data_IF_708448123277
#
_entry.id   IF_708448123277
#
_cell.length_a   1.000
_cell.length_b   1.000
_cell.length_c   1.000
_cell.angle_alpha   90.00
_cell.angle_beta   90.00
_cell.angle_gamma   90.00
#
_symmetry.space_group_name_H-M   'P 1'
#
loop_
_entity.id
_entity.type
_entity.pdbx_description
1 polymer ?
#
# COMPACT_ATOMS: atom_id res chain seq x y z
N UNK A 1 16.15 -9.10 23.99
CA UNK A 1 16.26 -10.12 22.32
C UNK A 1 15.83 -9.07 21.19
N UNK A 2 17.23 -8.94 20.48
CA UNK A 2 17.73 -7.47 19.73
C UNK A 2 17.58 -8.21 18.28
N UNK A 3 16.94 -7.56 16.89
CA UNK A 3 17.04 -7.70 15.63
C UNK A 3 17.14 -6.37 15.21
N UNK A 4 18.15 -6.69 13.73
CA UNK A 4 18.44 -5.48 13.17
C UNK A 4 17.25 -4.73 12.39
N UNK A 5 16.89 -3.52 12.92
CA UNK A 5 15.42 -3.26 12.25
C UNK A 5 15.66 -1.98 11.43
N UNK A 6 14.62 -0.63 10.71
CA UNK A 6 14.33 0.14 10.15
C UNK A 6 13.81 1.33 10.77
N UNK A 7 14.55 2.15 11.33
CA UNK A 7 14.30 3.32 12.44
C UNK A 7 13.12 4.48 11.37
N UNK A 8 12.48 4.63 12.06
CA UNK A 8 11.29 5.70 11.67
C UNK A 8 11.34 7.28 11.90
N UNK A 9 11.32 8.26 11.30
CA UNK A 9 11.22 9.42 12.30
C UNK A 9 10.35 9.92 13.56
N UNK A 10 9.67 8.88 13.68
CA UNK A 10 8.70 8.91 15.07
C UNK A 10 8.96 7.87 16.25
N UNK A 11 10.35 7.25 16.02
CA UNK A 11 10.83 6.24 16.97
C UNK A 11 10.71 5.47 16.83
N UNK A 12 9.35 5.01 15.73
CA UNK A 12 9.00 3.40 15.54
C UNK A 12 10.40 2.43 14.74
N UNK A 13 9.93 1.29 14.69
CA UNK A 13 10.93 0.34 13.76
C UNK A 13 10.15 -1.00 13.47
N UNK A 14 10.96 -0.77 11.86
CA UNK A 14 10.13 -1.50 10.73
C UNK A 14 10.79 -2.98 10.83
N UNK A 15 10.36 -3.84 10.08
CA UNK A 15 11.28 -5.06 9.84
C UNK A 15 10.74 -5.25 8.78
N UNK A 16 10.88 -4.25 7.82
CA UNK A 16 10.69 -4.22 6.34
C UNK A 16 11.42 -2.19 5.78
N UNK A 17 11.69 -1.75 4.66
CA UNK A 17 12.16 -0.85 4.09
C UNK A 17 11.63 -0.87 2.44
N UNK A 18 10.86 -0.76 2.45
CA UNK A 18 10.18 -1.08 1.20
C UNK A 18 8.95 0.72 1.05
N UNK A 19 9.10 0.85 -0.43
CA UNK A 19 8.60 2.57 -1.19
C UNK A 19 7.18 2.02 -1.90
N UNK A 20 6.10 2.84 -1.07
CA UNK A 20 4.57 2.07 -1.13
C UNK A 20 4.19 3.05 -2.52
N UNK A 21 3.54 2.57 -3.32
CA UNK A 21 3.14 3.12 -5.03
C UNK A 21 1.61 2.68 -4.28
N UNK A 22 0.73 3.39 -4.02
CA UNK A 22 -0.87 3.93 -3.55
C UNK A 22 -1.51 4.13 -4.67
N UNK A 23 -2.88 3.21 -5.32
CA UNK A 23 -3.08 3.88 -6.19
C UNK A 23 -4.23 4.69 -5.31
N UNK A 24 -4.62 6.11 -6.12
CA UNK A 24 -5.44 6.83 -5.83
C UNK A 24 -6.88 6.02 -5.77
N UNK A 25 -7.73 5.57 -6.62
CA UNK A 25 -8.55 4.44 -6.98
C UNK A 25 -8.30 3.35 -7.65
N UNK A 26 -9.07 2.46 -8.13
CA UNK A 26 -9.06 1.29 -8.98
C UNK A 26 -8.86 1.41 -10.81
N UNK A 27 -8.92 2.56 -11.56
CA UNK A 27 -8.45 3.23 -12.74
C UNK A 27 -6.56 3.50 -12.36
N UNK A 28 -6.24 3.72 -11.38
CA UNK A 28 -4.85 3.83 -10.85
C UNK A 28 -3.94 2.47 -10.90
N UNK A 29 -4.84 1.60 -10.48
CA UNK A 29 -3.91 0.05 -9.78
C UNK A 29 -2.94 -0.34 -11.30
N UNK A 30 -3.02 -0.53 -12.33
CA UNK A 30 -2.18 -0.67 -13.38
C UNK A 30 -0.62 0.24 -13.43
N UNK A 31 -1.24 1.29 -13.64
CA UNK A 31 0.46 2.39 -13.29
C UNK A 31 1.03 1.99 -12.19
N UNK A 32 0.34 1.41 -10.80
CA UNK A 32 0.77 1.46 -9.68
C UNK A 32 1.79 0.29 -9.71
N UNK A 33 0.85 -0.44 -10.53
CA UNK A 33 1.57 -1.93 -10.50
C UNK A 33 2.91 -1.75 -11.12
N UNK A 34 3.19 -0.90 -12.65
CA UNK A 34 3.87 -1.22 -13.42
C UNK A 34 5.02 -0.42 -12.97
N UNK A 35 4.69 0.30 -11.64
CA UNK A 35 5.60 1.59 -11.26
C UNK A 35 6.39 0.57 -10.21
N UNK A 36 5.77 -0.17 -9.64
CA UNK A 36 6.31 -1.35 -8.43
C UNK A 36 7.60 -2.30 -9.23
N UNK A 37 6.69 -2.97 -10.44
CA UNK A 37 7.29 -3.80 -11.14
C UNK A 37 8.74 -3.44 -12.05
N UNK A 38 8.73 -1.88 -12.18
CA UNK A 38 9.96 -1.58 -12.88
C UNK A 38 10.93 -0.98 -11.54
N UNK A 39 10.35 -0.75 -10.31
CA UNK A 39 11.58 -0.14 -9.37
C UNK A 39 11.88 -1.40 -7.74
N UNK A 40 13.08 -1.43 -8.07
CA UNK A 40 13.55 -2.72 -7.06
C UNK A 40 12.99 -2.19 -5.61
N UNK A 41 12.22 -3.07 -4.78
CA UNK A 41 11.60 -2.91 -3.40
C UNK A 41 10.59 -1.69 -3.41
N UNK A 42 10.08 -1.50 -4.35
CA UNK A 42 8.85 -0.49 -4.41
C UNK A 42 7.84 -1.88 -4.61
N UNK A 43 6.72 -1.61 -3.59
CA UNK A 43 5.72 -2.35 -4.08
C UNK A 43 3.97 -1.55 -4.18
N UNK A 44 3.19 -2.28 -4.48
CA UNK A 44 1.88 -1.73 -5.18
C UNK A 44 1.15 -1.58 -4.18
N UNK A 45 0.23 -1.17 -3.59
CA UNK A 45 -1.21 -0.94 -2.69
C UNK A 45 -2.28 -0.66 -3.48
N UNK A 46 -3.25 -1.55 -3.78
CA UNK A 46 -4.03 -1.20 -5.21
C UNK A 46 -5.42 -1.00 -4.71
N UNK A 47 -6.00 -0.34 -5.23
CA UNK A 47 -7.40 -0.34 -4.68
C UNK A 47 -8.12 -1.43 -5.17
N UNK A 48 -8.90 -1.85 -4.10
CA UNK A 48 -9.93 -3.40 -4.38
C UNK A 48 -11.25 -3.34 -4.66
N UNK A 49 -11.71 -2.29 -3.64
CA UNK A 49 -13.41 -1.98 -4.08
C UNK A 49 -13.39 -0.88 -5.64
N UNK A 50 -14.68 -0.90 -5.38
CA UNK A 50 -15.51 -0.08 -6.36
C UNK A 50 -15.26 1.63 -5.54
N UNK A 51 -14.76 2.28 -6.79
CA UNK A 51 -14.85 3.49 -5.89
C UNK A 51 -15.97 4.68 -5.61
N UNK A 52 -16.80 4.34 -5.78
CA UNK A 52 -18.15 4.26 -5.55
C UNK A 52 -19.07 3.64 -4.36
N UNK A 53 -18.42 3.16 -3.72
CA UNK A 53 -18.83 2.30 -2.81
C UNK A 53 -19.49 3.11 -1.18
N UNK A 54 -20.85 3.17 -1.38
CA UNK A 54 -21.16 4.02 0.02
C UNK A 54 -21.62 3.31 1.37
N UNK A 55 -21.02 3.87 1.99
CA UNK A 55 -21.75 3.55 3.71
C UNK A 55 -22.21 2.38 4.03
N UNK A 56 -23.45 2.14 3.00
CA UNK A 56 -24.69 0.92 3.03
C UNK A 56 -24.05 -0.27 2.37
N UNK A 57 -23.10 -0.18 1.32
CA UNK A 57 -22.39 -1.59 0.82
C UNK A 57 -21.59 -2.14 1.63
N UNK A 58 -21.82 -1.66 2.78
CA UNK A 58 -20.25 -2.36 3.85
C UNK A 58 -21.30 -2.78 4.71
N UNK A 59 -22.82 -3.21 4.67
CA UNK A 59 -22.89 -3.80 5.63
C UNK A 59 -23.78 -5.23 4.60
N UNK A 60 -23.98 -5.88 5.73
CA UNK A 60 -24.42 -7.32 4.96
C UNK A 60 -25.75 -7.28 5.06
N UNK A 61 -26.15 -7.51 4.19
CA UNK A 61 -28.08 -7.32 4.58
C UNK A 61 -28.95 -8.60 4.23
#
# INVERSE_FOLDING_TARGET
MEFMGYERPDGSVGIRNHVAVISSGRCGNELAAIIADAVPGAVPVLHTHPCVRLGDDNTIV
#
